data_IF_492444384920
#
_entry.id   IF_492444384920
#
_cell.length_a   1.000
_cell.length_b   1.000
_cell.length_c   1.000
_cell.angle_alpha   90.00
_cell.angle_beta   90.00
_cell.angle_gamma   90.00
#
_symmetry.space_group_name_H-M   'P 1'
#
loop_
_entity.id
_entity.type
_entity.pdbx_description
1 polymer ?
#
# COMPACT_ATOMS: atom_id res chain seq x y z
N UNK A 1 -14.48 -17.33 -8.26
CA UNK A 1 -13.69 -17.23 -9.50
C UNK A 1 -12.86 -18.67 -9.25
N UNK A 2 -13.56 -19.63 -9.27
CA UNK A 2 -13.06 -21.21 -8.27
C UNK A 2 -13.48 -22.30 -9.64
N UNK A 3 -14.22 -22.26 -10.67
CA UNK A 3 -14.74 -23.20 -11.49
C UNK A 3 -14.08 -23.18 -12.60
N UNK A 4 -12.93 -22.70 -13.32
CA UNK A 4 -12.26 -22.32 -14.23
C UNK A 4 -11.53 -23.46 -14.80
N UNK A 5 -10.76 -24.62 -13.43
CA UNK A 5 -9.84 -25.52 -13.59
C UNK A 5 -9.79 -26.88 -14.11
N UNK A 6 -11.24 -26.77 -14.80
CA UNK A 6 -11.11 -28.68 -15.50
C UNK A 6 -12.11 -28.50 -16.95
N UNK A 7 -11.45 -27.16 -17.84
CA UNK A 7 -12.32 -26.80 -18.95
C UNK A 7 -11.17 -26.43 -20.29
N UNK A 8 -9.47 -26.84 -20.04
CA UNK A 8 -8.57 -26.40 -20.81
C UNK A 8 -7.38 -27.76 -21.33
N UNK A 9 -7.84 -27.49 -22.65
CA UNK A 9 -6.55 -28.53 -23.34
C UNK A 9 -5.36 -28.40 -23.50
N UNK A 10 -4.66 -26.95 -22.52
CA UNK A 10 -3.48 -26.36 -22.85
C UNK A 10 -2.62 -26.10 -21.79
N UNK A 11 -1.63 -26.86 -21.70
CA UNK A 11 -1.27 -26.74 -20.31
C UNK A 11 -0.19 -24.80 -20.10
N UNK A 12 -0.39 -24.25 -20.72
CA UNK A 12 -0.18 -22.83 -20.94
C UNK A 12 -1.14 -22.16 -20.33
N UNK A 13 -2.51 -22.55 -20.43
CA UNK A 13 -3.69 -21.47 -20.11
C UNK A 13 -3.89 -22.13 -18.83
N UNK A 14 -3.68 -23.47 -18.33
CA UNK A 14 -3.76 -24.07 -16.89
C UNK A 14 -2.60 -23.01 -15.81
N UNK A 15 -1.29 -23.16 -16.26
CA UNK A 15 -0.63 -22.24 -15.73
C UNK A 15 -0.44 -20.93 -15.48
N UNK A 16 -1.16 -20.20 -16.99
CA UNK A 16 -1.35 -19.04 -16.52
C UNK A 16 -2.58 -18.38 -15.66
N UNK A 17 -3.40 -19.43 -15.52
CA UNK A 17 -5.05 -19.43 -14.60
C UNK A 17 -4.86 -19.27 -13.37
N UNK A 18 -3.60 -20.52 -12.99
CA UNK A 18 -3.47 -21.05 -12.18
C UNK A 18 -2.25 -20.17 -11.42
N UNK A 19 -1.48 -19.36 -11.98
CA UNK A 19 -0.80 -18.33 -11.48
C UNK A 19 -1.44 -17.37 -11.38
N UNK A 20 -2.21 -16.46 -11.94
CA UNK A 20 -3.12 -15.74 -11.44
C UNK A 20 -4.42 -15.53 -10.53
N UNK A 21 -4.73 -16.95 -10.38
CA UNK A 21 -5.49 -17.19 -8.91
C UNK A 21 -4.78 -17.66 -7.76
N UNK A 22 -3.35 -17.79 -7.88
CA UNK A 22 -2.56 -17.89 -6.57
C UNK A 22 -2.04 -15.95 -6.36
N UNK A 23 -1.91 -15.43 -7.23
CA UNK A 23 -1.33 -13.95 -7.43
C UNK A 23 -2.72 -13.59 -6.44
N UNK A 24 -4.42 -13.82 -6.75
CA UNK A 24 -5.45 -12.90 -6.52
C UNK A 24 -5.59 -13.33 -4.81
N UNK A 25 -5.44 -14.75 -4.53
CA UNK A 25 -5.78 -15.10 -2.96
C UNK A 25 -4.89 -14.67 -2.51
N UNK A 26 -3.42 -14.85 -2.99
CA UNK A 26 -2.45 -13.45 -1.71
C UNK A 26 -2.45 -12.04 -1.92
N UNK A 27 -2.82 -11.54 -2.40
CA UNK A 27 -3.19 -10.30 -2.85
C UNK A 27 -4.74 -9.89 -1.58
N UNK A 28 -5.19 -10.75 -1.86
CA UNK A 28 -6.71 -10.93 -0.91
C UNK A 28 -6.32 -11.28 0.57
N UNK A 29 -5.22 -12.12 0.90
CA UNK A 29 -5.19 -12.69 2.02
C UNK A 29 -4.56 -11.38 3.09
N UNK A 30 -3.02 -10.95 1.71
CA UNK A 30 -2.53 -9.66 2.78
C UNK A 30 -3.64 -8.54 2.72
N UNK A 31 -4.39 -8.15 2.00
CA UNK A 31 -5.80 -7.62 2.35
C UNK A 31 -6.86 -7.44 3.29
N UNK A 32 -6.96 -9.25 3.83
CA UNK A 32 -7.83 -9.18 4.69
C UNK A 32 -6.79 -9.36 6.22
N UNK A 33 -5.64 -9.43 5.79
CA UNK A 33 -4.61 -9.05 7.27
C UNK A 33 -4.42 -7.31 7.32
N UNK A 34 -4.66 -6.85 6.98
CA UNK A 34 -4.68 -5.45 6.57
C UNK A 34 -5.46 -4.91 7.55
N UNK A 35 -6.68 -5.66 6.82
CA UNK A 35 -8.40 -5.14 7.70
C UNK A 35 -8.13 -5.97 8.99
N UNK A 36 -7.76 -7.06 9.47
CA UNK A 36 -7.85 -7.84 10.57
C UNK A 36 -6.63 -6.78 11.51
N UNK A 37 -5.56 -6.33 11.15
CA UNK A 37 -4.92 -5.51 12.14
C UNK A 37 -5.19 -4.03 12.23
N UNK A 38 -6.46 -3.75 11.33
CA UNK A 38 -6.50 -2.34 11.37
C UNK A 38 -6.55 -1.57 12.53
N UNK A 39 -6.94 -2.13 13.61
CA UNK A 39 -7.13 -1.62 14.92
C UNK A 39 -5.60 -1.43 15.43
N UNK A 40 -4.82 -2.06 15.21
CA UNK A 40 -3.15 -1.89 15.23
C UNK A 40 -2.79 -0.84 14.73
N UNK A 41 -3.53 -0.56 13.45
CA UNK A 41 -2.25 0.51 12.56
C UNK A 41 -3.16 1.89 12.97
N UNK A 42 -4.25 1.64 13.63
CA UNK A 42 -4.77 2.99 14.39
C UNK A 42 -4.12 3.66 15.19
N UNK A 43 -3.43 2.53 16.31
CA UNK A 43 -3.29 2.79 17.28
C UNK A 43 -1.58 3.29 17.13
N UNK A 44 -1.39 2.54 16.10
CA UNK A 44 0.41 3.33 15.73
C UNK A 44 0.11 5.25 15.11
N UNK A 45 -0.92 5.18 14.71
CA UNK A 45 -0.96 6.07 14.31
C UNK A 45 -1.22 7.54 15.30
N UNK A 46 -1.87 6.76 16.43
CA UNK A 46 -2.26 7.85 17.47
C UNK A 46 -0.57 8.20 18.18
N UNK A 47 -0.28 7.17 18.11
CA UNK A 47 1.32 7.21 18.85
C UNK A 47 2.57 8.36 18.02
N UNK A 48 2.54 8.05 17.13
CA UNK A 48 3.25 9.09 15.72
C UNK A 48 2.96 10.26 16.02
N UNK A 49 1.65 10.39 15.50
CA UNK A 49 0.72 11.83 16.07
C UNK A 49 1.41 12.58 17.64
N UNK A 50 1.12 11.61 18.40
CA UNK A 50 2.32 11.83 19.74
C UNK A 50 3.70 12.88 19.42
N UNK A 51 4.37 11.74 18.94
CA UNK A 51 5.88 12.08 18.85
C UNK A 51 5.90 13.09 17.74
N UNK A 52 4.70 13.68 16.76
CA UNK A 52 5.24 14.60 16.15
C UNK A 52 4.62 16.00 16.45
N UNK A 53 3.53 15.76 18.02
CA UNK A 53 3.25 16.64 18.26
C UNK A 53 5.00 17.70 19.41
N UNK A 54 5.97 16.69 19.65
CA UNK A 54 6.78 17.05 20.11
C UNK A 54 7.88 17.52 19.65
N UNK A 55 8.02 17.62 18.34
CA UNK A 55 8.95 18.26 17.37
C UNK A 55 9.04 20.07 17.32
N UNK A 56 10.07 20.38 17.96
CA UNK A 56 10.37 21.57 18.34
C UNK A 56 11.57 21.83 16.78
N UNK A 57 12.75 21.19 16.76
CA UNK A 57 13.85 21.74 16.12
C UNK A 57 13.41 21.90 14.72
N UNK A 58 14.16 22.49 14.18
CA UNK A 58 14.03 22.97 12.33
C UNK A 58 14.40 21.49 11.99
N UNK A 59 15.68 21.24 11.94
CA UNK A 59 16.30 19.82 11.77
C UNK A 59 15.43 18.70 11.76
N UNK A 60 14.41 18.66 12.95
CA UNK A 60 13.26 17.43 12.84
C UNK A 60 12.42 17.43 12.16
N UNK A 61 12.26 18.84 11.85
CA UNK A 61 10.77 19.19 10.85
C UNK A 61 11.06 19.27 9.85
N UNK A 62 12.46 19.29 9.20
CA UNK A 62 12.74 19.10 7.99
C UNK A 62 13.10 17.12 7.99
N UNK A 63 13.40 16.52 8.84
CA UNK A 63 13.62 15.09 8.28
C UNK A 63 12.59 14.77 8.41
N UNK A 64 11.17 15.04 9.18
CA UNK A 64 10.03 14.32 9.00
C UNK A 64 9.15 14.87 7.37
N UNK A 65 9.05 16.30 6.85
CA UNK A 65 8.67 16.77 5.98
C UNK A 65 9.59 16.06 4.96
N UNK A 66 10.66 15.34 4.71
CA UNK A 66 11.38 14.95 3.84
C UNK A 66 10.98 13.44 3.36
N UNK A 67 10.79 12.91 4.57
CA UNK A 67 10.15 11.44 4.90
C UNK A 67 8.58 11.80 4.35
N UNK A 68 7.48 12.96 4.48
CA UNK A 68 6.33 12.38 4.15
C UNK A 68 6.46 12.75 2.50
N UNK A 69 7.62 14.10 2.03
CA UNK A 69 7.67 13.91 0.80
C UNK A 69 7.60 12.70 -0.01
N UNK A 70 8.62 11.84 0.59
CA UNK A 70 9.03 10.51 -0.15
C UNK A 70 7.99 9.32 -0.19
N UNK A 71 7.21 9.36 1.13
CA UNK A 71 6.01 8.66 0.80
C UNK A 71 4.58 9.24 -0.14
N UNK A 72 4.57 10.17 0.14
CA UNK A 72 3.76 10.21 -1.23
C UNK A 72 4.09 10.43 -2.32
N UNK A 73 5.29 10.75 -2.61
CA UNK A 73 6.02 10.66 -4.28
C UNK A 73 6.01 8.98 -4.54
N UNK A 74 6.61 8.34 -3.21
CA UNK A 74 6.20 6.67 -3.69
C UNK A 74 4.42 6.13 -3.92
N UNK A 75 4.20 6.40 -3.42
CA UNK A 75 2.59 6.49 -3.09
C UNK A 75 1.94 7.07 -4.48
N UNK A 76 2.11 8.24 -5.30
CA UNK A 76 1.72 8.75 -6.37
C UNK A 76 2.30 7.69 -7.89
N UNK A 77 3.31 7.61 -7.31
CA UNK A 77 4.13 6.53 -8.37
C UNK A 77 3.88 5.39 -8.46
N UNK A 78 2.93 4.90 -7.60
CA UNK A 78 2.77 3.49 -7.64
C UNK A 78 1.26 3.27 -8.14
N UNK A 79 0.73 4.59 -7.92
CA UNK A 79 -0.83 4.87 -8.60
C UNK A 79 -0.56 5.21 -10.01
N UNK A 80 0.15 5.83 -10.39
CA UNK A 80 0.05 6.37 -11.67
C UNK A 80 0.68 4.45 -12.30
N UNK A 81 1.84 3.81 -12.07
CA UNK A 81 1.91 2.70 -12.26
C UNK A 81 0.49 1.73 -12.85
N UNK A 82 0.34 1.74 -11.25
CA UNK A 82 -1.02 0.69 -11.65
C UNK A 82 -2.08 1.26 -12.78
N UNK A 83 -2.71 2.65 -12.45
CA UNK A 83 -3.47 2.73 -13.35
C UNK A 83 -3.45 3.46 -15.07
N UNK A 84 -1.76 3.32 -15.13
CA UNK A 84 -1.33 3.12 -16.33
C UNK A 84 -1.53 2.09 -17.15
N UNK A 85 -1.40 0.62 -16.14
CA UNK A 85 -1.32 -0.84 -16.82
C UNK A 85 -2.78 -1.03 -17.16
N UNK A 86 -3.86 -0.46 -15.86
CA UNK A 86 -5.26 -0.84 -16.41
C UNK A 86 -5.85 0.15 -17.87
N UNK A 87 -5.64 1.20 -17.87
CA UNK A 87 -5.66 2.16 -19.25
C UNK A 87 -5.25 1.86 -20.23
N UNK A 88 -4.03 1.41 -19.92
CA UNK A 88 -3.40 0.76 -21.22
C UNK A 88 -4.15 -0.66 -22.00
N UNK A 89 -4.45 -1.73 -20.93
CA UNK A 89 -5.45 -2.55 -21.16
C UNK A 89 -6.70 -2.30 -21.69
N UNK A 90 -7.60 -1.52 -21.20
CA UNK A 90 -8.63 -0.95 -21.66
C UNK A 90 -8.45 -0.60 -23.00
N UNK A 91 -7.63 -0.17 -23.43
CA UNK A 91 -7.33 0.28 -25.05
C UNK A 91 -6.92 -0.56 -25.91
N UNK A 92 -6.21 -0.95 -25.15
CA UNK A 92 -5.90 -2.84 -26.23
C UNK A 92 -7.45 -3.44 -26.15
N UNK A 93 -8.12 -3.85 -25.47
CA UNK A 93 -9.70 -4.29 -25.33
C UNK A 93 -10.79 -3.48 -26.33
N UNK A 94 -10.14 -2.07 -26.42
CA UNK A 94 -11.45 -1.16 -27.56
C UNK A 94 -10.87 -1.11 -28.60
N UNK A 95 -9.69 -1.62 -28.88
CA UNK A 95 -8.92 -1.31 -30.10
C UNK A 95 -8.34 -2.56 -30.81
N UNK A 96 -9.31 -3.77 -29.85
CA UNK A 96 -9.60 -4.96 -30.55
C UNK A 96 -10.73 -5.39 -31.60
N UNK A 97 -10.30 -5.85 -33.18
CA UNK A 97 -11.04 -6.11 -33.81
C UNK A 97 -12.19 -6.91 -33.25
N UNK A 98 -12.12 -7.76 -32.45
CA UNK A 98 -12.74 -8.93 -31.86
C UNK A 98 -13.31 -8.59 -30.80
N UNK A 99 -14.48 -8.72 -29.67
CA UNK A 99 -14.86 -8.31 -28.88
C UNK A 99 -13.90 -8.91 -27.35
N UNK A 100 -12.77 -8.28 -27.31
CA UNK A 100 -11.33 -9.14 -26.23
C UNK A 100 -12.08 -8.33 -24.96
N UNK A 101 -12.16 -9.61 -24.14
CA UNK A 101 -12.40 -9.11 -22.66
C UNK A 101 -10.96 -8.38 -22.36
N UNK A 102 -10.64 -7.72 -21.25
CA UNK A 102 -9.91 -7.74 -20.25
C UNK A 102 -8.88 -8.78 -19.85
N UNK A 103 -9.69 -9.65 -19.34
CA UNK A 103 -8.74 -11.19 -19.30
C UNK A 103 -9.88 -12.35 -19.20
N UNK A 104 -9.37 -13.73 -19.81
CA UNK A 104 -9.85 -14.90 -19.77
C UNK A 104 -11.13 -14.80 -18.88
N UNK A 105 -12.18 -14.68 -18.81
CA UNK A 105 -13.29 -14.97 -17.75
C UNK A 105 -14.49 -15.95 -18.46
N UNK A 106 -15.32 -16.62 -17.48
CA UNK A 106 -16.21 -17.53 -17.93
C UNK A 106 -17.54 -16.80 -17.63
N UNK A 107 -18.65 -16.23 -18.22
CA UNK A 107 -19.67 -16.14 -17.58
C UNK A 107 -21.12 -17.18 -17.95
N UNK A 108 -21.95 -17.54 -17.44
CA UNK A 108 -22.68 -18.34 -17.35
C UNK A 108 -23.69 -18.03 -18.80
N UNK A 109 -23.88 -16.78 -19.26
CA UNK A 109 -24.48 -16.48 -20.85
C UNK A 109 -23.83 -16.29 -21.55
N UNK A 110 -23.88 -16.28 -22.56
CA UNK A 110 -23.53 -16.07 -24.25
C UNK A 110 -23.36 -14.45 -23.83
N UNK A 111 -22.29 -13.77 -23.95
CA UNK A 111 -21.99 -12.67 -23.93
C UNK A 111 -21.00 -12.17 -25.66
N UNK A 112 -20.90 -12.84 -26.41
CA UNK A 112 -20.51 -12.49 -27.91
C UNK A 112 -20.98 -12.41 -28.85
N UNK A 113 -22.16 -13.10 -28.35
CA UNK A 113 -23.13 -12.49 -29.44
C UNK A 113 -24.43 -11.36 -29.33
N UNK A 114 -24.48 -11.02 -28.27
CA UNK A 114 -25.07 -9.50 -27.82
C UNK A 114 -24.33 -8.84 -27.12
N UNK A 115 -24.20 -7.18 -28.20
CA UNK A 115 -23.56 -6.34 -27.93
C UNK A 115 -24.24 -5.83 -26.60
N UNK A 116 -25.53 -5.90 -25.90
CA UNK A 116 -25.79 -5.59 -24.34
C UNK A 116 -25.29 -6.26 -23.34
N UNK A 117 -25.25 -7.25 -23.40
CA UNK A 117 -24.39 -8.39 -23.01
C UNK A 117 -23.01 -8.23 -22.49
N UNK A 118 -22.13 -7.81 -23.79
CA UNK A 118 -20.91 -7.34 -24.01
C UNK A 118 -20.30 -6.62 -22.74
N UNK A 119 -21.28 -5.68 -23.28
CA UNK A 119 -21.24 -4.11 -22.30
C UNK A 119 -21.10 -4.59 -20.85
N UNK A 120 -22.44 -5.14 -20.59
CA UNK A 120 -22.70 -5.35 -19.05
C UNK A 120 -20.92 -6.09 -18.68
N UNK A 121 -20.92 -7.23 -19.18
CA UNK A 121 -19.49 -7.71 -18.98
C UNK A 121 -18.01 -7.09 -18.74
N UNK A 122 -17.82 -6.09 -19.66
CA UNK A 122 -16.79 -5.52 -19.47
C UNK A 122 -16.87 -4.23 -18.60
N UNK A 123 -18.10 -3.79 -18.09
CA UNK A 123 -18.25 -2.63 -17.43
C UNK A 123 -17.88 -3.30 -15.88
N UNK A 124 -18.45 -4.59 -15.96
CA UNK A 124 -18.07 -5.74 -14.12
C UNK A 124 -16.71 -5.89 -14.65
N UNK A 125 -16.29 -6.01 -15.05
CA UNK A 125 -14.22 -6.04 -15.77
C UNK A 125 -13.74 -4.75 -15.10
N UNK A 126 -13.85 -3.93 -15.63
CA UNK A 126 -13.28 -2.78 -15.85
C UNK A 126 -13.55 -2.13 -14.16
N UNK A 127 -14.87 -2.66 -13.56
CA UNK A 127 -15.04 -2.10 -12.44
C UNK A 127 -13.89 -3.16 -10.87
N UNK A 128 -14.11 -4.25 -10.72
CA UNK A 128 -13.13 -5.33 -10.54
C UNK A 128 -11.67 -4.69 -10.92
N UNK A 129 -11.57 -4.74 -12.07
CA UNK A 129 -10.11 -4.24 -12.49
C UNK A 129 -10.05 -3.22 -11.29
N UNK A 130 -10.07 -1.81 -11.12
CA UNK A 130 -10.21 -0.46 -10.49
C UNK A 130 -10.28 -1.78 -8.80
N UNK A 131 -11.13 -2.48 -8.78
CA UNK A 131 -10.76 -2.35 -7.14
C UNK A 131 -9.68 -3.65 -6.71
N UNK A 132 -8.81 -4.34 -7.83
CA UNK A 132 -7.62 -4.93 -7.54
C UNK A 132 -6.58 -3.97 -7.98
N UNK A 133 -6.93 -3.07 -8.26
CA UNK A 133 -5.89 -1.85 -8.58
C UNK A 133 -5.78 -1.15 -6.55
N UNK A 134 -6.84 -1.08 -6.29
CA UNK A 134 -6.88 -0.06 -4.77
C UNK A 134 -6.41 -1.13 -3.84
N UNK A 135 -6.49 -2.50 -4.18
CA UNK A 135 -6.09 -3.28 -3.02
C UNK A 135 -4.79 -3.37 -3.16
N UNK A 136 -3.99 -3.68 -4.86
CA UNK A 136 -2.64 -3.51 -4.45
C UNK A 136 -1.98 -1.93 -4.72
N UNK A 137 -2.45 -1.15 -4.89
CA UNK A 137 -1.33 0.24 -4.29
C UNK A 137 -1.52 0.00 -2.69
N UNK A 138 -2.65 -0.20 -1.73
CA UNK A 138 -2.45 -0.26 -1.20
C UNK A 138 -1.88 -1.21 -0.05
N UNK A 139 -2.03 -2.27 -0.60
CA UNK A 139 -0.94 -3.62 0.20
C UNK A 139 0.44 -3.15 -0.10
N UNK A 140 1.16 -2.82 -1.52
CA UNK A 140 2.17 -2.18 -1.90
C UNK A 140 2.91 -1.19 -1.06
N UNK A 141 1.78 0.12 -0.96
CA UNK A 141 2.73 1.03 -0.67
C UNK A 141 2.61 1.08 1.15
N UNK A 142 1.43 0.42 2.06
CA UNK A 142 1.14 0.65 3.07
C UNK A 142 2.50 0.29 4.01
N UNK A 143 3.07 -0.95 3.57
CA UNK A 143 4.52 -1.43 4.64
C UNK A 143 5.27 -0.46 4.67
N UNK A 144 5.52 -0.01 3.22
CA UNK A 144 6.92 0.66 2.94
C UNK A 144 6.64 2.11 3.07
N UNK A 145 5.19 2.87 2.91
CA UNK A 145 5.12 4.35 4.05
C UNK A 145 5.10 4.07 4.95
N UNK A 146 4.96 3.06 5.95
CA UNK A 146 5.27 2.81 7.23
C UNK A 146 6.88 3.09 7.68
N UNK A 147 7.23 1.72 6.96
CA UNK A 147 8.86 1.99 7.16
C UNK A 147 9.63 3.17 6.93
N UNK A 148 8.71 4.08 6.31
CA UNK A 148 9.62 5.46 5.67
C UNK A 148 9.51 6.57 7.09
N UNK A 149 7.86 6.17 7.59
CA UNK A 149 7.52 7.21 8.77
C UNK A 149 7.76 6.32 10.16
N UNK A 150 8.36 5.56 10.22
CA UNK A 150 9.02 4.94 11.33
C UNK A 150 10.58 5.29 11.63
N UNK A 151 10.95 5.09 10.19
CA UNK A 151 12.70 5.39 9.85
C UNK A 151 12.49 6.82 10.39
N UNK A 152 11.61 8.14 10.14
CA UNK A 152 12.11 9.28 10.22
C UNK A 152 12.38 9.72 11.79
N UNK A 153 10.99 8.95 12.10
CA UNK A 153 10.76 8.95 14.15
C UNK A 153 11.59 8.61 14.59
N UNK A 154 12.89 7.50 14.25
CA UNK A 154 13.95 6.79 14.41
C UNK A 154 15.11 7.90 14.29
N UNK A 155 14.94 8.65 13.18
CA UNK A 155 16.14 9.33 12.64
C UNK A 155 16.19 10.77 14.02
N UNK A 156 14.74 11.22 13.78
CA UNK A 156 14.57 12.49 15.21
C UNK A 156 14.65 12.25 16.32
N UNK A 157 14.66 10.90 17.01
CA UNK A 157 14.68 10.52 18.63
C UNK A 157 16.14 11.04 18.22
N UNK A 158 17.16 10.37 17.32
CA UNK A 158 18.78 9.96 17.30
C UNK A 158 19.25 11.92 17.40
N UNK A 159 18.97 12.42 16.71
CA UNK A 159 18.86 14.37 16.59
C UNK A 159 18.70 14.24 18.09
N UNK A 160 17.56 14.47 18.46
CA UNK A 160 17.17 15.01 20.19
C UNK A 160 18.62 14.43 21.38
N UNK A 161 18.96 13.06 21.06
CA UNK A 161 19.64 12.03 21.81
C UNK A 161 21.23 12.99 21.18
N UNK A 162 21.42 13.01 20.11
CA UNK A 162 22.78 13.96 20.04
C UNK A 162 22.94 15.78 20.80
N UNK A 163 21.75 16.46 20.03
CA UNK A 163 22.22 17.74 20.72
C UNK A 163 21.83 17.71 22.61
N UNK A 164 21.16 16.33 22.93
CA UNK A 164 21.48 16.50 24.61
C UNK A 164 22.59 16.42 25.14
N UNK A 165 23.15 15.69 24.12
CA UNK A 165 24.97 15.09 24.70
C UNK A 165 26.05 15.83 24.54
N UNK A 166 25.89 16.89 23.37
CA UNK A 166 27.10 17.77 23.00
C UNK A 166 26.27 19.19 23.21
N UNK A 167 25.08 20.16 23.17
CA UNK A 167 24.61 20.64 23.27
C UNK A 167 24.02 21.08 24.95
N UNK A 168 23.92 20.64 25.69
CA UNK A 168 23.32 20.52 27.24
C UNK A 168 24.14 21.91 28.02
N UNK A 169 23.38 22.77 27.81
CA UNK A 169 23.83 23.84 29.07
C UNK A 169 22.89 23.83 30.03
N UNK A 170 21.41 22.92 30.14
CA UNK A 170 20.63 22.43 31.36
C UNK A 170 21.62 21.87 32.54
N UNK A 171 20.72 22.12 33.74
CA UNK A 171 20.90 21.05 34.60
C UNK A 171 21.10 19.79 34.11
N UNK A 172 22.34 18.58 34.67
CA UNK A 172 21.96 17.43 34.48
C UNK A 172 20.20 16.48 34.83
N UNK A 173 20.05 17.15 35.61
CA UNK A 173 18.41 16.67 36.23
C UNK A 173 17.35 16.75 35.57
N UNK A 174 17.43 18.20 34.05
CA UNK A 174 16.71 18.52 33.16
C UNK A 174 16.95 17.82 32.49
N UNK A 175 18.95 17.43 31.78
CA UNK A 175 19.16 16.74 31.04
C UNK A 175 18.39 14.90 31.14
N UNK A 176 18.88 14.33 32.32
CA UNK A 176 18.21 13.24 32.63
C UNK A 176 17.05 12.68 32.09
N UNK A 177 16.07 13.84 32.84
CA UNK A 177 14.65 13.51 32.76
C UNK A 177 14.13 13.45 31.02
N UNK A 178 15.20 14.58 30.43
CA UNK A 178 14.71 14.23 28.69
C UNK A 178 15.49 12.74 28.14
N UNK A 179 16.63 12.36 28.62
CA UNK A 179 16.93 11.57 27.85
C UNK A 179 15.95 9.80 28.57
N UNK A 180 15.19 9.88 29.38
CA UNK A 180 13.86 8.87 29.75
C UNK A 180 13.35 8.60 29.16
N UNK A 181 12.64 10.20 28.89
CA UNK A 181 11.64 10.37 27.78
C UNK A 181 11.81 10.30 26.57
N UNK A 182 12.69 10.51 26.41
CA UNK A 182 13.13 10.01 24.69
C UNK A 182 13.14 7.78 24.31
N UNK A 183 14.56 7.61 25.74
CA UNK A 183 13.69 6.24 26.04
C UNK A 183 12.79 5.58 25.64
N UNK A 184 11.36 6.52 26.54
CA UNK A 184 10.10 5.79 26.41
C UNK A 184 9.57 6.11 25.09
N UNK A 185 9.75 7.14 24.30
CA UNK A 185 9.22 7.16 23.12
C UNK A 185 9.69 6.23 22.26
N UNK A 186 11.02 5.67 22.18
CA UNK A 186 11.58 4.40 21.84
C UNK A 186 10.54 3.20 21.90
N UNK A 187 10.73 3.15 23.23
CA UNK A 187 9.58 1.99 23.85
C UNK A 187 8.37 1.72 23.04
N UNK A 188 7.55 3.24 23.02
CA UNK A 188 6.47 3.42 22.07
C UNK A 188 6.33 2.57 20.82
N UNK A 189 7.44 3.10 20.21
CA UNK A 189 7.90 3.04 18.94
C UNK A 189 8.18 1.13 18.21
N UNK A 190 8.44 0.95 19.46
CA UNK A 190 8.63 -0.67 19.06
C UNK A 190 7.18 -1.84 19.62
N UNK A 191 6.29 -1.20 20.18
CA UNK A 191 5.40 -1.43 20.86
C UNK A 191 4.16 -2.22 19.95
#
# INVERSE_FOLDING_TARGET
MTIFLFHLDHLKDILLNLSVNLTSIAINLKFANILFRRRNILDVNTWVHQLDTRVSSAQEQECIRSAVRIAHKMFYLTCVMYSGSIILGEFNALLSHENKLLGPAWYPFDWQHSTWKYCIVHVHQSVVSVLYMLQNVSNDTFPAIYMIVLTSHIKTLNIRIRKLGVESTESWQVTNAKLIQCIKDQQMLVK
#
